data_IF_336210518044
#
_entry.id   IF_336210518044
#
_cell.length_a   1.000
_cell.length_b   1.000
_cell.length_c   1.000
_cell.angle_alpha   90.00
_cell.angle_beta   90.00
_cell.angle_gamma   90.00
#
_symmetry.space_group_name_H-M   'P 1'
#
loop_
_entity.id
_entity.type
_entity.pdbx_description
1 polymer ?
#
# COMPACT_ATOMS: atom_id res chain seq x y z
N UNK A 1 -17.40 5.83 16.20
CA UNK A 1 -15.91 6.68 15.44
C UNK A 1 -16.40 6.09 13.87
N UNK A 2 -16.39 6.93 13.22
CA UNK A 2 -16.24 7.40 11.35
C UNK A 2 -15.01 7.20 11.25
N UNK A 3 -14.41 6.13 10.25
CA UNK A 3 -13.29 6.66 9.56
C UNK A 3 -13.06 6.32 8.25
N UNK A 4 -11.91 7.66 7.77
CA UNK A 4 -11.56 7.19 6.42
C UNK A 4 -10.38 6.94 5.92
N UNK A 5 -10.23 5.53 5.35
CA UNK A 5 -8.96 4.96 4.58
C UNK A 5 -9.05 5.49 3.24
N UNK A 6 -7.92 6.29 3.02
CA UNK A 6 -7.85 7.02 1.85
C UNK A 6 -6.18 5.93 1.18
N UNK A 7 -6.66 5.63 -0.19
CA UNK A 7 -5.59 4.60 -0.58
C UNK A 7 -5.63 5.57 -2.08
N UNK A 8 -4.48 5.31 -2.93
CA UNK A 8 -4.31 5.73 -4.39
C UNK A 8 -5.13 5.18 -5.25
N UNK A 9 -4.74 3.33 -4.99
CA UNK A 9 -6.01 2.78 -5.55
C UNK A 9 -6.47 1.33 -4.16
N UNK A 10 -7.49 0.75 -4.66
CA UNK A 10 -8.00 -0.16 -3.74
C UNK A 10 -6.39 -1.23 -3.28
N UNK A 11 -7.11 -2.04 -2.48
CA UNK A 11 -5.65 -2.96 -2.33
C UNK A 11 -5.94 -4.18 -3.36
N UNK A 12 -4.74 -4.25 -3.99
CA UNK A 12 -5.48 -5.70 -5.05
C UNK A 12 -4.31 -7.05 -3.98
N UNK A 13 -5.10 -8.13 -4.66
CA UNK A 13 -4.67 -9.82 -4.08
C UNK A 13 -3.04 -9.60 -3.27
N UNK A 14 -2.34 -8.90 -3.76
CA UNK A 14 -0.92 -8.79 -2.72
C UNK A 14 -0.75 -8.08 -1.65
N UNK A 15 -1.68 -6.90 -1.47
CA UNK A 15 -2.02 -5.85 -0.06
C UNK A 15 -3.31 -6.65 0.42
N UNK A 16 -2.80 -7.98 1.32
CA UNK A 16 -3.89 -8.72 1.84
C UNK A 16 -3.98 -8.09 3.35
N UNK A 17 -2.46 -7.31 4.25
CA UNK A 17 -2.35 -6.96 5.53
C UNK A 17 -3.48 -5.61 5.51
N UNK A 18 -3.88 -4.94 4.16
CA UNK A 18 -4.72 -3.68 4.13
C UNK A 18 -6.67 -4.56 3.93
N UNK A 19 -6.69 -5.24 3.51
CA UNK A 19 -7.86 -6.31 3.71
C UNK A 19 -8.08 -6.62 5.36
N UNK A 20 -7.18 -6.84 5.74
CA UNK A 20 -7.47 -7.25 6.95
C UNK A 20 -7.42 -6.44 7.93
N UNK A 21 -6.69 -5.26 7.97
CA UNK A 21 -7.03 -3.84 8.73
C UNK A 21 -8.36 -3.34 8.33
N UNK A 22 -9.22 -3.26 7.28
CA UNK A 22 -10.22 -2.64 7.42
C UNK A 22 -11.50 -4.15 7.79
N UNK A 23 -11.07 -4.73 8.01
CA UNK A 23 -12.03 -5.96 8.76
C UNK A 23 -11.85 -5.68 9.93
N UNK A 24 -10.54 -5.83 10.36
CA UNK A 24 -10.52 -5.61 12.11
C UNK A 24 -10.78 -4.51 12.31
N UNK A 25 -10.91 -3.42 11.75
CA UNK A 25 -11.38 -2.36 12.31
C UNK A 25 -12.77 -2.39 12.16
N UNK A 26 -13.62 -2.66 11.56
CA UNK A 26 -15.14 -3.21 11.35
C UNK A 26 -15.74 -4.19 12.61
N UNK A 27 -14.69 -5.05 12.31
CA UNK A 27 -15.12 -5.73 13.87
C UNK A 27 -15.02 -5.13 15.37
N UNK A 28 -14.32 -4.19 15.35
CA UNK A 28 -14.29 -3.59 16.43
C UNK A 28 -15.27 -2.54 16.64
N UNK A 29 -16.34 -2.58 15.57
CA UNK A 29 -17.67 -1.59 15.68
C UNK A 29 -17.25 -0.38 14.99
N UNK A 30 -16.05 -0.33 14.59
CA UNK A 30 -15.72 1.34 13.40
C UNK A 30 -16.37 1.43 12.12
N UNK A 31 -17.48 2.35 11.91
CA UNK A 31 -17.85 2.68 10.61
C UNK A 31 -16.88 2.94 10.13
N UNK A 32 -16.02 2.21 8.89
CA UNK A 32 -15.20 2.87 7.60
C UNK A 32 -15.76 2.93 6.91
N UNK A 33 -15.26 4.45 6.31
CA UNK A 33 -15.39 4.38 4.61
C UNK A 33 -14.09 3.92 4.02
N UNK A 34 -14.20 4.03 2.49
CA UNK A 34 -12.98 3.84 1.23
C UNK A 34 -12.79 4.47 0.93
N UNK A 35 -12.12 5.45 0.62
CA UNK A 35 -11.67 6.28 -0.40
C UNK A 35 -10.31 5.85 -1.57
N UNK A 36 -10.54 5.83 -2.87
CA UNK A 36 -9.33 5.34 -4.01
C UNK A 36 -10.28 5.39 -5.19
N UNK A 37 -9.51 4.66 -5.75
CA UNK A 37 -9.34 4.39 -7.09
C UNK A 37 -9.54 2.46 -7.48
N UNK A 38 -10.41 2.43 -8.53
CA UNK A 38 -10.72 0.91 -9.06
C UNK A 38 -11.77 0.03 -8.37
N UNK A 39 -11.99 -0.99 -8.43
CA UNK A 39 -12.87 -1.59 -7.78
C UNK A 39 -12.55 -2.77 -7.06
N UNK A 40 -13.53 -3.11 -5.89
CA UNK A 40 -13.66 -4.01 -5.09
C UNK A 40 -14.97 -4.30 -4.50
N UNK A 41 -15.09 -5.62 -5.09
CA UNK A 41 -16.75 -6.13 -5.16
C UNK A 41 -17.28 -6.28 -3.42
N UNK A 42 -16.23 -6.49 -2.67
CA UNK A 42 -17.07 -7.09 -1.32
C UNK A 42 -17.19 -5.74 -0.74
N UNK A 43 -16.57 -4.61 -0.91
CA UNK A 43 -17.04 -3.45 -0.07
C UNK A 43 -17.23 -2.27 -0.61
N UNK A 44 -18.20 -2.58 -1.85
CA UNK A 44 -18.49 -1.89 -3.10
C UNK A 44 -19.85 -0.55 -2.36
N UNK A 45 -20.37 -1.06 -0.92
CA UNK A 45 -21.59 0.28 -0.70
C UNK A 45 -20.68 1.50 0.11
N UNK A 46 -19.11 0.53 0.81
CA UNK A 46 -18.46 2.12 1.50
C UNK A 46 -17.34 2.67 0.75
N UNK A 47 -17.65 2.48 -0.31
CA UNK A 47 -16.39 3.33 -1.16
C UNK A 47 -17.07 4.44 -2.30
N UNK A 48 -16.43 5.73 -1.23
CA UNK A 48 -16.20 6.50 -2.11
C UNK A 48 -15.31 6.92 -3.15
N UNK A 49 -16.02 7.35 -4.64
CA UNK A 49 -14.80 7.51 -5.52
C UNK A 49 -14.18 8.78 -5.52
N UNK A 50 -13.62 9.43 -6.09
CA UNK A 50 -13.10 10.94 -6.56
C UNK A 50 -13.65 10.79 -7.17
N UNK A 51 -13.87 12.68 -7.76
CA UNK A 51 -14.85 13.06 -9.48
C UNK A 51 -14.07 12.73 -10.25
N UNK A 52 -14.51 11.90 -11.35
CA UNK A 52 -14.21 11.58 -12.76
C UNK A 52 -14.31 12.81 -13.32
N UNK A 53 -13.61 12.94 -14.53
CA UNK A 53 -13.68 13.70 -15.62
C UNK A 53 -13.66 12.90 -16.91
N UNK A 54 -14.49 13.07 -17.47
CA UNK A 54 -14.29 12.36 -19.05
C UNK A 54 -14.71 13.88 -20.14
N UNK A 55 -14.67 13.35 -21.50
CA UNK A 55 -15.41 13.97 -22.43
C UNK A 55 -14.36 14.94 -22.89
N UNK A 56 -14.71 16.06 -23.70
CA UNK A 56 -13.43 16.96 -24.36
C UNK A 56 -13.65 18.16 -23.27
N UNK A 57 -12.88 19.32 -23.23
CA UNK A 57 -12.37 20.49 -22.37
C UNK A 57 -13.56 20.87 -21.39
N UNK A 58 -14.61 21.45 -22.41
CA UNK A 58 -15.73 22.07 -22.19
C UNK A 58 -16.73 21.09 -21.06
N UNK A 59 -17.09 19.95 -21.73
CA UNK A 59 -17.51 19.13 -20.56
C UNK A 59 -16.45 18.72 -19.15
N UNK A 60 -15.45 18.87 -19.26
CA UNK A 60 -14.61 18.73 -18.19
C UNK A 60 -14.80 19.58 -17.28
N UNK A 61 -14.92 21.18 -18.01
CA UNK A 61 -14.72 22.03 -17.17
C UNK A 61 -16.65 22.42 -16.74
N UNK A 62 -17.68 22.27 -17.44
CA UNK A 62 -18.93 22.05 -16.74
C UNK A 62 -18.69 20.63 -15.53
N UNK A 63 -18.33 20.01 -15.14
CA UNK A 63 -18.39 18.49 -14.68
C UNK A 63 -17.79 19.42 -13.30
N UNK A 64 -16.48 19.95 -13.72
CA UNK A 64 -15.57 20.56 -12.28
C UNK A 64 -16.46 21.93 -11.60
N UNK A 65 -16.96 22.68 -12.34
CA UNK A 65 -18.16 23.77 -11.71
C UNK A 65 -19.26 22.76 -11.36
N UNK A 66 -19.87 21.81 -11.66
CA UNK A 66 -21.29 21.31 -10.80
C UNK A 66 -20.58 20.82 -9.58
N UNK A 67 -19.33 19.84 -9.52
CA UNK A 67 -18.69 19.30 -8.64
C UNK A 67 -18.24 20.38 -7.45
N UNK A 68 -18.02 21.44 -7.89
CA UNK A 68 -17.61 22.42 -6.75
C UNK A 68 -18.75 23.36 -5.91
N UNK A 69 -19.96 23.25 -7.23
CA UNK A 69 -21.50 24.22 -6.77
C UNK A 69 -22.04 23.15 -5.67
N UNK A 70 -22.26 22.07 -6.04
CA UNK A 70 -22.29 20.87 -5.24
C UNK A 70 -22.28 20.96 -3.98
N UNK A 71 -20.59 21.17 -3.54
CA UNK A 71 -20.06 21.12 -2.53
C UNK A 71 -19.92 22.31 -1.83
N UNK A 72 -20.21 23.42 -2.68
CA UNK A 72 -20.61 25.26 -1.94
C UNK A 72 -21.89 25.18 -0.97
N UNK A 73 -23.04 24.32 -2.06
CA UNK A 73 -24.20 24.61 -1.46
C UNK A 73 -24.53 22.94 -0.15
N UNK A 74 -23.79 21.94 -0.47
CA UNK A 74 -24.20 20.97 0.46
C UNK A 74 -23.07 21.38 2.26
N UNK A 75 -21.67 21.93 1.59
CA UNK A 75 -20.91 21.42 3.16
C UNK A 75 -20.08 23.42 2.81
N UNK A 76 -20.46 24.61 2.56
CA UNK A 76 -20.36 25.77 2.46
C UNK A 76 -19.17 25.89 3.73
N UNK A 77 -19.34 25.74 4.61
CA UNK A 77 -18.29 26.30 5.81
C UNK A 77 -16.90 25.29 5.80
N UNK A 78 -17.11 24.04 5.27
CA UNK A 78 -16.27 23.33 5.24
C UNK A 78 -14.88 23.33 3.90
N UNK A 79 -15.89 23.82 3.13
CA UNK A 79 -15.49 24.53 1.73
C UNK A 79 -14.41 25.74 1.77
N UNK A 80 -15.16 26.44 2.56
CA UNK A 80 -14.28 27.78 2.91
C UNK A 80 -13.62 28.02 4.02
N UNK A 81 -13.46 26.78 4.88
CA UNK A 81 -12.39 26.46 5.39
C UNK A 81 -11.33 25.74 5.52
N UNK A 82 -11.54 24.92 4.15
CA UNK A 82 -10.49 24.10 3.35
C UNK A 82 -9.74 25.11 2.56
N UNK A 83 -10.30 26.31 1.77
CA UNK A 83 -9.18 27.46 0.69
C UNK A 83 -8.68 28.19 1.85
N UNK A 84 -9.09 28.72 2.84
CA UNK A 84 -8.42 29.66 3.80
C UNK A 84 -7.38 28.46 4.34
N UNK A 85 -7.54 27.56 4.46
CA UNK A 85 -5.97 26.68 5.46
C UNK A 85 -5.15 26.24 4.04
N UNK A 86 -5.14 26.29 2.77
CA UNK A 86 -5.07 26.15 1.41
C UNK A 86 -3.55 27.45 1.89
N UNK A 87 -4.82 28.51 1.56
CA UNK A 87 -3.96 29.74 1.17
C UNK A 87 -3.16 30.20 2.66
N UNK A 88 -3.88 30.01 3.61
CA UNK A 88 -2.65 30.00 4.90
C UNK A 88 -1.18 29.12 4.53
N UNK A 89 -1.21 28.35 3.88
CA UNK A 89 -0.37 27.39 3.64
C UNK A 89 0.93 27.88 2.59
N UNK A 90 -0.02 29.22 1.53
CA UNK A 90 0.93 29.67 0.65
C UNK A 90 0.56 28.80 -0.57
N UNK A 91 -0.54 28.12 -0.93
CA UNK A 91 -1.16 27.65 -2.04
C UNK A 91 -1.97 29.03 -3.01
N UNK A 92 -1.69 29.06 -4.33
CA UNK A 92 -2.54 29.95 -5.09
C UNK A 92 -4.00 29.40 -5.02
N UNK A 93 -4.76 30.70 -5.11
CA UNK A 93 -6.40 30.80 -4.85
C UNK A 93 -6.34 29.48 -5.97
N UNK A 94 -5.95 29.77 -7.19
CA UNK A 94 -6.16 28.94 -8.34
C UNK A 94 -6.30 27.16 -8.09
N UNK A 95 -4.77 26.93 -8.19
CA UNK A 95 -4.58 25.86 -7.08
C UNK A 95 -5.23 24.87 -5.89
N UNK A 96 -5.84 25.86 -5.15
CA UNK A 96 -6.94 25.96 -3.73
C UNK A 96 -8.00 25.51 -3.96
N UNK A 97 -8.46 25.87 -5.39
CA UNK A 97 -9.81 25.51 -6.00
C UNK A 97 -9.67 24.01 -6.55
N UNK A 98 -8.65 23.74 -7.29
CA UNK A 98 -7.92 22.53 -8.15
C UNK A 98 -8.13 21.60 -6.53
N UNK A 99 -7.23 21.73 -5.88
CA UNK A 99 -7.37 20.65 -4.71
C UNK A 99 -8.53 20.51 -3.71
N UNK A 100 -10.08 21.61 -3.90
CA UNK A 100 -10.66 21.56 -3.22
C UNK A 100 -11.61 20.64 -4.20
N UNK A 101 -11.94 20.79 -5.38
CA UNK A 101 -11.90 19.81 -6.34
C UNK A 101 -11.64 18.04 -6.35
N UNK A 102 -10.36 18.18 -6.72
CA UNK A 102 -9.76 16.71 -6.01
C UNK A 102 -10.33 16.21 -4.59
N UNK A 103 -10.44 17.05 -3.61
CA UNK A 103 -11.14 16.74 -2.31
C UNK A 103 -12.31 16.32 -1.96
N UNK A 104 -13.15 17.05 -2.97
CA UNK A 104 -14.40 17.04 -2.69
C UNK A 104 -15.18 15.76 -2.30
N UNK A 105 -15.09 15.04 -2.50
CA UNK A 105 -15.43 13.55 -2.19
C UNK A 105 -15.29 13.27 -0.69
N UNK A 106 -14.10 13.71 0.19
CA UNK A 106 -13.95 13.71 1.33
C UNK A 106 -14.17 14.31 2.21
N UNK A 107 -14.40 16.02 1.94
CA UNK A 107 -14.89 17.09 2.12
C UNK A 107 -16.38 17.05 2.48
N UNK A 108 -16.71 16.50 1.70
CA UNK A 108 -18.24 15.87 1.29
C UNK A 108 -18.90 15.31 2.56
N UNK A 109 -17.83 14.57 3.60
CA UNK A 109 -18.25 13.48 4.43
C UNK A 109 -17.99 14.06 6.00
N UNK A 110 -18.78 13.33 6.77
CA UNK A 110 -18.34 13.73 8.12
C UNK A 110 -17.07 12.60 8.52
N UNK A 111 -16.47 12.73 9.14
CA UNK A 111 -15.34 11.64 9.69
C UNK A 111 -14.50 12.55 11.02
N UNK A 112 -15.03 11.34 12.09
CA UNK A 112 -13.54 11.50 13.34
C UNK A 112 -12.05 11.19 13.16
N UNK A 113 -11.76 10.73 11.60
CA UNK A 113 -10.09 10.13 11.41
C UNK A 113 -10.39 10.40 9.85
N UNK A 114 -9.61 10.81 9.31
CA UNK A 114 -8.75 10.15 8.20
C UNK A 114 -7.52 9.94 8.29
N UNK A 115 -7.45 8.25 7.76
CA UNK A 115 -6.16 7.93 7.36
C UNK A 115 -5.12 7.50 6.31
N UNK A 116 -4.27 7.94 5.79
CA UNK A 116 -3.42 7.98 4.80
C UNK A 116 -2.72 6.41 4.71
N UNK A 117 -3.30 5.87 3.86
CA UNK A 117 -2.71 4.30 3.72
C UNK A 117 -1.22 4.16 3.65
N UNK A 118 -1.30 5.13 3.07
CA UNK A 118 0.40 5.32 2.29
C UNK A 118 0.88 6.86 2.29
N UNK A 119 1.92 7.63 3.03
CA UNK A 119 2.34 8.89 3.38
C UNK A 119 2.29 9.19 1.95
N UNK A 120 2.42 8.90 0.77
CA UNK A 120 2.15 10.01 -0.40
C UNK A 120 1.33 10.43 -0.80
N UNK A 121 0.11 9.61 -0.47
CA UNK A 121 -1.56 9.82 -1.03
C UNK A 121 -1.85 11.21 0.11
N UNK A 122 -0.88 11.69 1.08
CA UNK A 122 -1.34 12.93 1.71
C UNK A 122 -1.24 14.38 1.28
N UNK A 123 -0.24 13.94 -0.07
CA UNK A 123 0.05 15.00 -1.20
C UNK A 123 -1.02 15.82 -1.78
N UNK A 124 -1.37 17.05 -1.52
CA UNK A 124 -2.49 17.99 -2.02
C UNK A 124 -3.89 17.69 -0.84
N UNK A 125 -3.78 16.91 -0.10
CA UNK A 125 -4.49 16.61 0.86
C UNK A 125 -4.17 17.02 2.48
N UNK A 126 -3.42 17.73 2.71
CA UNK A 126 -2.89 17.88 3.83
C UNK A 126 -3.88 18.93 4.47
N UNK A 127 -4.96 19.65 3.82
CA UNK A 127 -5.68 20.38 5.00
C UNK A 127 -7.13 19.84 5.23
N UNK A 128 -7.04 18.51 4.48
CA UNK A 128 -8.62 18.08 4.05
C UNK A 128 -9.16 17.47 5.66
N UNK A 129 -8.33 16.83 6.70
CA UNK A 129 -9.20 16.50 8.01
C UNK A 129 -9.20 17.57 8.97
N UNK A 130 -8.34 18.71 8.88
CA UNK A 130 -8.47 19.67 9.78
C UNK A 130 -9.41 20.60 8.94
N UNK A 131 -9.89 20.64 7.53
CA UNK A 131 -10.85 21.42 6.85
C UNK A 131 -12.59 20.46 7.54
N UNK A 132 -12.52 19.34 8.05
CA UNK A 132 -13.96 18.59 8.17
C UNK A 132 -13.55 18.08 9.62
N UNK A 133 -12.91 18.84 10.89
CA UNK A 133 -12.93 18.43 11.70
C UNK A 133 -12.19 17.07 12.31
N UNK A 134 -11.42 16.27 11.43
CA UNK A 134 -11.02 15.50 11.62
C UNK A 134 -9.73 15.04 11.78
N UNK A 135 -9.61 14.35 12.69
CA UNK A 135 -7.97 13.62 13.10
C UNK A 135 -7.52 13.55 11.75
N UNK A 136 -5.81 13.60 11.43
CA UNK A 136 -5.31 13.03 10.57
C UNK A 136 -4.00 12.29 11.05
N UNK A 137 -4.37 10.96 10.25
CA UNK A 137 -3.14 10.16 10.62
C UNK A 137 -2.37 9.26 9.31
N UNK A 138 -1.29 8.98 9.14
CA UNK A 138 -0.95 8.12 8.25
C UNK A 138 0.02 6.79 8.24
N UNK A 139 0.12 5.57 7.23
CA UNK A 139 1.56 4.77 7.25
C UNK A 139 2.67 5.28 6.60
N UNK A 140 3.49 4.79 7.54
CA UNK A 140 4.66 4.74 6.42
C UNK A 140 4.83 3.39 5.90
N UNK A 141 5.45 3.53 4.92
CA UNK A 141 5.83 1.98 4.10
C UNK A 141 7.28 2.70 3.27
N UNK A 142 7.57 1.11 2.50
CA UNK A 142 8.50 1.17 2.21
C UNK A 142 8.94 2.41 0.97
N UNK A 143 8.52 2.49 -0.24
CA UNK A 143 8.50 3.19 -1.40
C UNK A 143 7.96 4.78 -0.68
N UNK A 144 6.93 4.99 0.02
CA UNK A 144 6.46 6.21 -0.06
C UNK A 144 7.73 7.58 1.44
N UNK A 145 7.97 6.86 2.48
CA UNK A 145 9.10 7.10 3.04
C UNK A 145 10.53 7.22 2.21
N UNK A 146 11.21 5.63 1.88
CA UNK A 146 12.48 5.74 1.34
C UNK A 146 12.64 6.21 0.01
N UNK A 147 11.62 6.23 -1.25
CA UNK A 147 12.40 6.70 -2.19
C UNK A 147 11.83 7.70 -2.81
N UNK A 148 10.06 7.85 -2.57
CA UNK A 148 9.59 9.54 -3.00
C UNK A 148 10.04 10.74 -2.38
N UNK A 149 10.64 10.48 -1.18
CA UNK A 149 11.30 11.99 -0.84
C UNK A 149 12.88 12.66 -1.59
N UNK A 150 13.10 11.58 -2.22
CA UNK A 150 14.96 11.68 -2.55
C UNK A 150 14.17 11.80 -4.48
N UNK A 151 13.13 11.84 -4.76
CA UNK A 151 12.49 12.34 -6.23
C UNK A 151 12.11 13.87 -5.96
N UNK A 152 11.29 13.92 -4.17
CA UNK A 152 10.52 14.91 -3.98
C UNK A 152 10.58 15.68 -3.00
N UNK A 153 11.87 16.51 -2.90
CA UNK A 153 12.71 17.27 -1.98
C UNK A 153 11.39 17.90 -1.33
N UNK A 154 11.38 17.92 0.38
CA UNK A 154 10.55 18.38 1.19
C UNK A 154 9.22 18.41 1.09
N UNK A 155 8.92 16.85 0.14
CA UNK A 155 7.22 16.86 0.04
C UNK A 155 6.16 16.78 0.93
N UNK A 156 6.69 16.40 2.10
CA UNK A 156 6.02 16.05 3.97
C UNK A 156 6.11 17.32 4.73
N UNK A 157 7.17 18.31 4.15
CA UNK A 157 7.51 19.13 5.35
C UNK A 157 6.09 19.88 5.68
N UNK A 158 4.97 20.21 4.75
CA UNK A 158 3.36 20.29 5.44
C UNK A 158 2.68 19.76 6.02
N UNK A 159 3.11 18.43 5.76
CA UNK A 159 2.30 17.16 5.87
C UNK A 159 2.66 16.93 7.59
N UNK A 160 4.17 16.84 7.97
CA UNK A 160 4.73 16.49 9.14
C UNK A 160 3.21 17.53 10.33
N UNK A 161 3.29 18.91 10.13
CA UNK A 161 2.58 19.84 10.77
C UNK A 161 1.31 19.64 11.28
N UNK A 162 0.13 18.59 10.46
CA UNK A 162 -0.79 18.77 10.38
C UNK A 162 -1.20 17.66 10.96
N UNK A 163 0.00 16.10 11.52
CA UNK A 163 -0.39 14.98 11.62
C UNK A 163 -0.84 15.01 13.44
N UNK A 164 -1.74 14.02 13.59
CA UNK A 164 -2.21 13.68 15.01
C UNK A 164 -2.17 12.76 15.29
N UNK A 165 -1.15 11.72 14.37
CA UNK A 165 -0.69 10.62 14.72
C UNK A 165 -0.11 9.97 13.77
N UNK A 166 0.94 9.24 13.80
CA UNK A 166 1.85 8.63 12.31
C UNK A 166 1.59 6.95 12.76
N UNK A 167 1.91 5.91 11.96
CA UNK A 167 1.57 4.55 12.12
C UNK A 167 3.49 3.95 11.48
N UNK A 168 4.07 3.62 11.64
CA UNK A 168 5.28 2.81 11.03
C UNK A 168 5.13 1.26 10.67
N UNK A 169 5.47 1.03 9.99
CA UNK A 169 5.71 -0.68 9.73
C UNK A 169 7.00 -1.19 10.68
N UNK A 170 8.22 -0.09 11.05
CA UNK A 170 9.43 -0.76 11.06
C UNK A 170 9.82 0.46 11.83
N UNK A 171 11.16 0.63 12.93
CA UNK A 171 11.95 1.43 13.66
C UNK A 171 12.69 2.41 12.25
N UNK A 172 12.54 1.34 11.27
CA UNK A 172 14.03 1.98 10.21
C UNK A 172 13.04 2.99 9.32
N UNK A 173 12.08 2.48 9.15
CA UNK A 173 10.82 3.40 8.55
C UNK A 173 10.79 4.83 9.00
N UNK A 174 10.49 4.67 10.58
CA UNK A 174 9.98 5.49 11.25
C UNK A 174 11.29 6.69 11.45
N UNK A 175 12.75 6.49 11.85
CA UNK A 175 13.85 6.55 11.63
C UNK A 175 14.31 7.45 10.23
N UNK A 176 14.05 7.16 9.33
CA UNK A 176 13.75 7.73 7.96
C UNK A 176 12.79 8.55 8.00
N UNK A 177 11.68 8.83 8.41
CA UNK A 177 10.78 9.87 8.36
C UNK A 177 11.03 10.92 9.37
N UNK A 178 11.74 10.96 10.23
CA UNK A 178 12.11 12.14 11.65
C UNK A 178 13.55 11.88 10.29
N UNK A 179 14.31 11.57 10.00
CA UNK A 179 15.17 12.40 8.73
C UNK A 179 15.16 13.65 8.16
N UNK A 180 13.54 13.19 7.71
CA UNK A 180 12.67 13.90 6.09
C UNK A 180 11.97 15.03 7.48
N UNK A 181 11.61 15.33 8.84
CA UNK A 181 11.33 16.41 9.46
C UNK A 181 10.25 15.92 10.01
N UNK A 182 9.54 14.93 10.68
CA UNK A 182 8.94 14.02 11.52
C UNK A 182 10.01 14.53 12.86
N UNK A 183 8.64 15.28 13.18
CA UNK A 183 9.32 15.50 14.81
C UNK A 183 8.94 14.48 15.80
N UNK A 184 9.60 14.62 17.25
CA UNK A 184 9.62 13.59 18.12
C UNK A 184 7.68 13.96 18.98
N UNK A 185 7.51 14.84 18.97
CA UNK A 185 6.39 15.52 19.62
C UNK A 185 4.79 15.31 19.47
N UNK A 186 5.05 13.92 17.95
CA UNK A 186 4.12 13.78 16.75
C UNK A 186 3.64 12.13 17.33
N UNK A 187 2.82 11.58 18.41
CA UNK A 187 2.61 10.37 18.46
C UNK A 187 2.70 9.63 17.45
N UNK A 188 3.41 8.54 17.01
CA UNK A 188 3.93 7.17 16.51
C UNK A 188 4.08 5.77 16.55
N UNK A 189 3.41 5.12 16.38
CA UNK A 189 3.42 3.46 16.62
C UNK A 189 3.53 3.01 15.44
N UNK A 190 4.60 1.46 15.93
CA UNK A 190 5.04 0.49 15.07
C UNK A 190 3.96 -0.63 15.19
N UNK A 191 3.44 -1.04 14.33
CA UNK A 191 2.62 -2.03 14.37
C UNK A 191 2.99 -2.90 12.58
N UNK A 192 3.64 -3.82 12.73
CA UNK A 192 4.07 -4.55 11.92
C UNK A 192 2.93 -5.29 11.28
N UNK A 193 2.87 -5.27 10.19
CA UNK A 193 1.53 -6.65 9.00
C UNK A 193 1.57 -7.41 9.43
N UNK A 194 0.10 -7.66 9.86
CA UNK A 194 -0.18 -8.66 10.61
C UNK A 194 -0.77 -10.05 9.72
N UNK A 195 -0.60 -11.19 10.15
CA UNK A 195 -1.27 -12.27 9.06
C UNK A 195 -1.73 -13.05 9.64
N UNK A 196 -2.99 -13.96 9.36
CA UNK A 196 -3.67 -14.62 10.08
C UNK A 196 -2.59 -15.92 10.19
N UNK A 197 -1.98 -16.37 11.39
CA UNK A 197 -1.24 -17.19 11.79
C UNK A 197 -2.22 -18.36 12.16
N UNK A 198 -3.65 -18.60 12.89
CA UNK A 198 -4.40 -19.31 12.63
C UNK A 198 -4.41 -20.61 11.31
N UNK A 199 -4.82 -19.54 10.13
CA UNK A 199 -4.53 -19.98 8.58
C UNK A 199 -3.48 -20.40 8.14
N UNK A 200 -2.18 -19.90 8.60
CA UNK A 200 -1.26 -20.69 8.04
C UNK A 200 -0.53 -21.41 9.43
N UNK A 201 -1.16 -21.61 10.79
CA UNK A 201 -0.72 -23.18 11.12
C UNK A 201 -0.72 -24.22 10.45
N UNK A 202 0.49 -25.09 10.61
CA UNK A 202 0.09 -27.11 10.70
C UNK A 202 0.09 -27.69 12.13
N UNK A 203 -0.72 -28.33 12.12
CA UNK A 203 -1.26 -29.34 13.67
C UNK A 203 0.28 -30.26 12.78
N UNK A 204 0.60 -30.49 12.11
CA UNK A 204 1.88 -31.50 12.18
C UNK A 204 2.94 -31.21 11.02
N UNK A 205 4.05 -30.68 12.40
CA UNK A 205 5.54 -30.42 12.49
C UNK A 205 5.77 -31.93 12.27
N UNK A 206 5.18 -32.16 10.49
CA UNK A 206 6.38 -33.40 10.03
C UNK A 206 7.62 -33.33 10.50
N UNK A 207 8.19 -34.93 11.48
CA UNK A 207 9.60 -34.74 11.33
C UNK A 207 9.69 -35.06 10.01
N UNK A 208 10.49 -34.35 8.86
CA UNK A 208 10.80 -34.05 7.90
C UNK A 208 12.37 -34.71 7.86
N UNK A 209 12.45 -35.88 8.08
CA UNK A 209 13.57 -36.75 7.27
C UNK A 209 14.61 -35.76 6.31
N UNK A 210 15.68 -35.26 5.98
CA UNK A 210 15.93 -34.55 5.01
C UNK A 210 15.96 -35.79 3.48
N UNK A 211 15.39 -35.30 2.65
CA UNK A 211 15.29 -35.75 1.71
C UNK A 211 16.08 -35.43 0.83
N UNK A 212 16.75 -36.73 0.10
CA UNK A 212 17.78 -36.36 -0.97
C UNK A 212 17.89 -35.18 -1.82
N UNK A 213 16.66 -35.03 -1.67
CA UNK A 213 16.35 -33.38 -2.60
C UNK A 213 15.74 -32.60 -1.93
N UNK A 214 16.32 -31.05 -1.35
CA UNK A 214 15.80 -30.23 -1.13
C UNK A 214 15.07 -29.31 -1.89
N UNK A 215 13.48 -28.85 -1.14
CA UNK A 215 12.40 -27.76 -1.48
C UNK A 215 12.42 -26.71 -1.45
N UNK A 216 12.93 -26.48 -2.00
CA UNK A 216 12.82 -24.28 -2.17
C UNK A 216 11.73 -23.72 -2.13
N UNK A 217 11.21 -22.85 -2.09
CA UNK A 217 9.79 -21.96 -2.02
C UNK A 217 10.19 -20.30 -2.28
N UNK A 218 9.81 -19.72 -3.38
CA UNK A 218 9.46 -17.91 -2.77
C UNK A 218 7.83 -17.64 -3.58
N UNK A 219 7.58 -17.02 -2.52
CA UNK A 219 6.33 -16.29 -2.75
C UNK A 219 6.10 -14.76 -2.80
N UNK A 220 6.31 -14.26 -4.13
CA UNK A 220 6.60 -12.92 -4.15
C UNK A 220 6.15 -12.54 -5.42
N UNK A 221 5.83 -11.20 -5.41
CA UNK A 221 6.13 -10.45 -6.88
C UNK A 221 7.08 -10.70 -7.79
N UNK A 222 6.98 -10.81 -8.61
CA UNK A 222 8.90 -10.74 -9.56
C UNK A 222 9.10 -9.24 -10.04
N UNK A 223 9.45 -8.87 -8.89
CA UNK A 223 10.02 -7.23 -8.97
C UNK A 223 11.94 -7.23 -8.53
N UNK A 224 12.08 -6.85 -9.20
CA UNK A 224 13.85 -6.39 -8.89
C UNK A 224 14.42 -6.53 -7.57
N UNK A 225 13.54 -5.69 -6.32
CA UNK A 225 13.16 -5.22 -5.19
C UNK A 225 12.95 -6.93 -4.65
N UNK A 226 12.83 -8.17 -5.01
CA UNK A 226 13.03 -9.38 -4.24
C UNK A 226 13.89 -9.95 -4.78
N UNK A 227 15.45 -9.37 -5.33
CA UNK A 227 16.53 -10.47 -5.28
C UNK A 227 16.54 -11.61 -6.28
N UNK A 228 15.42 -11.98 -6.64
CA UNK A 228 15.31 -13.33 -7.15
C UNK A 228 16.03 -13.73 -8.45
N UNK A 229 17.10 -12.56 -9.12
CA UNK A 229 18.01 -13.33 -9.74
C UNK A 229 19.40 -13.32 -9.43
N UNK A 230 19.86 -12.93 -8.20
CA UNK A 230 20.88 -13.22 -7.05
C UNK A 230 20.51 -14.90 -6.50
N UNK A 231 19.23 -14.64 -6.22
CA UNK A 231 18.66 -16.35 -5.77
C UNK A 231 18.90 -17.01 -6.50
N UNK A 232 18.86 -17.26 -7.82
CA UNK A 232 19.24 -18.47 -9.00
C UNK A 232 20.13 -17.94 -9.02
N UNK A 233 21.29 -17.01 -9.12
CA UNK A 233 22.74 -17.22 -9.36
C UNK A 233 23.12 -18.19 -8.26
N UNK A 234 23.03 -17.97 -6.62
CA UNK A 234 23.57 -18.62 -5.57
C UNK A 234 22.97 -20.17 -5.98
N UNK A 235 21.66 -20.70 -5.92
CA UNK A 235 21.16 -21.60 -6.79
C UNK A 235 21.76 -22.68 -7.94
N UNK A 236 22.85 -21.76 -8.71
CA UNK A 236 23.71 -22.41 -9.83
C UNK A 236 24.52 -22.70 -9.47
N UNK A 237 25.10 -21.94 -8.19
CA UNK A 237 26.41 -22.26 -6.95
C UNK A 237 26.04 -23.94 -6.64
N UNK A 238 24.87 -24.19 -6.25
CA UNK A 238 24.72 -25.42 -5.77
C UNK A 238 24.73 -26.30 -6.51
N UNK A 239 23.79 -26.19 -7.22
CA UNK A 239 24.04 -27.36 -8.26
C UNK A 239 25.82 -27.74 -9.00
N UNK A 240 26.06 -26.76 -9.09
CA UNK A 240 27.91 -26.58 -9.31
C UNK A 240 28.65 -27.83 -8.06
N UNK A 241 28.05 -27.48 -6.86
CA UNK A 241 28.49 -28.52 -5.96
C UNK A 241 27.95 -29.21 -5.66
N UNK A 242 26.89 -30.36 -6.73
CA UNK A 242 26.02 -31.06 -6.68
C UNK A 242 25.03 -31.68 -5.66
N UNK A 243 24.31 -30.65 -5.17
CA UNK A 243 23.34 -30.43 -4.50
C UNK A 243 22.37 -30.95 -5.48
N UNK A 244 21.62 -31.97 -4.81
CA UNK A 244 19.64 -31.94 -5.58
C UNK A 244 19.03 -30.48 -5.29
N UNK A 245 18.13 -30.08 -6.01
CA UNK A 245 16.96 -29.63 -5.09
C UNK A 245 16.20 -29.14 -6.49
N UNK A 246 14.66 -28.59 -5.91
CA UNK A 246 13.92 -28.65 -6.59
C UNK A 246 13.13 -26.46 -6.23
N UNK A 247 13.03 -25.68 -7.37
CA UNK A 247 12.69 -24.08 -6.34
C UNK A 247 11.32 -24.16 -7.35
N UNK A 248 10.71 -23.48 -6.35
CA UNK A 248 8.80 -23.53 -6.87
C UNK A 248 9.34 -21.69 -6.51
N UNK A 249 9.02 -20.80 -7.49
CA UNK A 249 8.55 -19.57 -7.70
C UNK A 249 7.10 -19.42 -7.68
N UNK A 250 6.33 -18.73 -6.33
CA UNK A 250 4.95 -18.40 -7.17
C UNK A 250 4.78 -16.75 -6.89
N UNK A 251 4.28 -16.67 -8.43
CA UNK A 251 4.09 -14.90 -8.27
C UNK A 251 4.15 -14.41 -9.57
N UNK A 252 3.76 -13.39 -10.03
CA UNK A 252 3.85 -12.49 -11.19
C UNK A 252 4.24 -11.31 -11.12
N UNK A 253 4.79 -10.89 -11.69
CA UNK A 253 5.36 -9.36 -12.27
C UNK A 253 6.31 -9.34 -13.65
N UNK A 254 6.78 -7.62 -13.59
CA UNK A 254 7.44 -7.36 -14.73
C UNK A 254 8.77 -7.95 -15.21
N UNK A 255 9.60 -8.96 -14.09
CA UNK A 255 10.36 -9.59 -14.05
C UNK A 255 10.63 -10.91 -14.98
N UNK A 256 9.68 -11.60 -14.91
CA UNK A 256 9.04 -12.90 -15.33
C UNK A 256 9.94 -12.99 -16.35
N UNK A 257 9.67 -12.21 -17.58
CA UNK A 257 11.02 -13.25 -18.89
C UNK A 257 12.11 -13.13 -18.65
N UNK A 258 12.78 -12.00 -17.86
CA UNK A 258 14.20 -11.60 -17.57
C UNK A 258 14.63 -12.88 -16.73
N UNK A 259 13.98 -13.27 -15.43
CA UNK A 259 13.96 -14.36 -15.01
C UNK A 259 14.17 -15.94 -15.22
N UNK A 260 13.53 -16.26 -16.19
CA UNK A 260 13.02 -16.99 -17.00
C UNK A 260 14.86 -17.08 -18.11
N UNK A 261 14.73 -16.53 -18.63
CA UNK A 261 16.23 -16.03 -19.37
C UNK A 261 17.34 -16.17 -18.48
N UNK A 262 17.23 -15.75 -17.05
CA UNK A 262 18.53 -15.96 -16.76
C UNK A 262 18.37 -17.71 -15.95
N UNK A 263 17.10 -18.04 -16.06
CA UNK A 263 17.20 -19.39 -14.95
C UNK A 263 17.67 -20.52 -16.43
N UNK A 264 17.45 -19.96 -17.83
CA UNK A 264 17.90 -20.98 -18.60
C UNK A 264 19.92 -20.70 -18.75
N UNK A 265 19.97 -19.40 -18.79
CA UNK A 265 21.43 -19.21 -18.40
C UNK A 265 22.25 -19.92 -17.89
N UNK A 266 21.66 -19.92 -16.63
CA UNK A 266 21.87 -20.66 -15.29
C UNK A 266 22.09 -22.00 -15.68
N UNK A 267 21.63 -22.57 -16.78
CA UNK A 267 21.18 -24.19 -16.74
C UNK A 267 20.29 -24.72 -15.61
N UNK A 268 19.28 -24.02 -14.74
CA UNK A 268 18.63 -24.19 -14.29
C UNK A 268 16.92 -24.81 -14.49
N UNK A 269 17.04 -25.18 -15.58
CA UNK A 269 15.29 -25.58 -16.03
C UNK A 269 14.91 -26.84 -15.68
N UNK A 270 15.47 -27.55 -14.83
CA UNK A 270 15.21 -28.75 -14.43
C UNK A 270 14.95 -28.68 -13.38
N UNK A 271 15.58 -27.56 -12.16
CA UNK A 271 15.64 -27.42 -11.61
C UNK A 271 14.89 -26.25 -10.27
N UNK A 272 14.31 -25.25 -11.57
CA UNK A 272 13.86 -24.22 -11.47
C UNK A 272 12.27 -24.24 -11.87
N UNK A 273 11.11 -23.56 -10.81
CA UNK A 273 9.58 -23.30 -11.86
C UNK A 273 8.74 -22.43 -11.51
N UNK A 274 8.67 -21.85 -12.88
CA UNK A 274 7.73 -20.20 -12.17
C UNK A 274 5.94 -21.09 -12.44
N UNK A 275 5.32 -20.94 -11.77
CA UNK A 275 4.33 -21.52 -10.96
C UNK A 275 3.51 -20.40 -11.47
N UNK A 276 3.42 -19.02 -11.40
CA UNK A 276 2.35 -18.01 -11.95
C UNK A 276 1.69 -17.38 -10.77
N UNK A 277 0.93 -16.63 -10.27
CA UNK A 277 0.06 -16.33 -9.48
C UNK A 277 -0.65 -17.64 -8.89
N UNK A 278 -0.50 -17.14 -7.87
CA UNK A 278 -1.82 -18.47 -7.01
C UNK A 278 -2.50 -16.64 -5.90
N UNK A 279 -3.82 -17.39 -5.69
CA UNK A 279 -4.55 -17.11 -4.53
C UNK A 279 -4.35 -17.90 -3.16
N UNK A 280 -4.30 -16.57 -2.66
CA UNK A 280 -4.23 -17.28 -1.12
C UNK A 280 -3.86 -19.05 -0.40
N UNK A 281 -5.42 -19.28 -0.83
CA UNK A 281 -5.72 -20.84 -0.66
C UNK A 281 -5.16 -21.62 -0.72
N UNK A 282 -4.47 -21.68 -2.32
CA UNK A 282 -3.90 -22.72 -2.84
C UNK A 282 -2.02 -22.37 -2.45
N UNK A 283 -1.83 -21.31 -2.00
CA UNK A 283 -0.61 -21.08 -1.81
C UNK A 283 0.04 -22.13 -0.45
N UNK A 284 -0.07 -21.97 0.68
CA UNK A 284 -0.64 -22.79 2.12
C UNK A 284 0.13 -24.23 1.94
N UNK A 285 -0.65 -24.70 0.46
CA UNK A 285 0.18 -26.37 0.16
C UNK A 285 1.36 -26.34 -0.01
N UNK A 286 2.10 -25.58 -1.11
CA UNK A 286 3.47 -25.21 -1.14
C UNK A 286 4.19 -25.17 -0.17
N UNK A 287 3.91 -24.19 0.77
CA UNK A 287 4.49 -23.78 2.26
C UNK A 287 4.78 -24.99 3.11
N UNK A 288 3.77 -25.85 3.26
CA UNK A 288 3.70 -27.45 3.85
C UNK A 288 4.56 -28.77 3.29
N UNK A 289 4.90 -28.38 2.14
CA UNK A 289 5.30 -29.29 0.96
C UNK A 289 7.14 -29.11 0.96
N UNK A 290 7.20 -27.12 1.40
CA UNK A 290 8.86 -26.60 0.73
C UNK A 290 9.62 -26.91 2.49
N UNK A 291 10.61 -27.22 2.23
CA UNK A 291 11.71 -27.52 3.07
C UNK A 291 12.42 -26.29 3.53
N UNK A 292 12.68 -25.34 2.34
CA UNK A 292 13.16 -23.89 2.81
C UNK A 292 12.39 -22.75 2.02
N UNK A 293 12.05 -21.99 2.70
CA UNK A 293 11.69 -20.60 1.88
C UNK A 293 12.55 -19.49 1.79
N UNK A 294 12.96 -19.03 0.38
CA UNK A 294 14.11 -18.05 0.33
C UNK A 294 13.27 -16.71 0.12
N UNK A 295 13.75 -15.89 0.99
CA UNK A 295 13.78 -14.53 0.79
C UNK A 295 14.51 -13.76 0.24
N UNK A 296 14.97 -13.05 -0.29
CA UNK A 296 16.38 -12.04 -0.47
C UNK A 296 15.51 -10.58 -0.92
N UNK A 297 14.76 -9.77 0.22
CA UNK A 297 14.97 -8.01 -0.04
C UNK A 297 14.71 -8.12 1.43
#
# INVERSE_FOLDING_TARGET
>A
MKIGLIFTSFPSSSETFLLSKIHSLEQRGFNVLLFGNGKMSRYHEKIIYHPKLGGNFIIRLIQVILVLLKLLIKQPFKSFKYIKLERSDGVLLIDSIKNLFLNSHIISTNLDWVHFCFCSTVIRRENVAKAIDAKMSLSLRGYDISIYPLKNRGCYTKVWKKLYKVHSISNDLLSTAKKYGLTSDIPAEIIHPAINVNYFSSEKYADKSFKNTLRFLTVSRLHWKKGLEYTLEALSMLKIDGYNFSYDIIGDGPELERLKFARNQLNLNKNVKFIGYLKQKNIKKFYQNSDIYLQYS
#
